data_IF_582428538679
#
_entry.id   IF_582428538679
#
_cell.length_a   1.000
_cell.length_b   1.000
_cell.length_c   1.000
_cell.angle_alpha   90.00
_cell.angle_beta   90.00
_cell.angle_gamma   90.00
#
_symmetry.space_group_name_H-M   'P 1'
#
loop_
_entity.id
_entity.type
_entity.pdbx_description
1 polymer ?
#
# COMPACT_ATOMS: atom_id res chain seq x y z
N UNK A 1 1.86 25.46 38.93
CA UNK A 1 3.74 24.91 38.92
C UNK A 1 3.81 26.12 37.96
N UNK A 2 4.97 27.04 38.31
CA UNK A 2 5.44 27.89 37.08
C UNK A 2 6.28 27.33 36.09
N UNK A 3 6.86 28.14 35.30
CA UNK A 3 7.60 27.48 34.06
C UNK A 3 8.65 27.86 34.76
N UNK A 4 9.42 27.97 35.53
CA UNK A 4 10.83 27.96 35.97
C UNK A 4 10.77 26.42 37.07
N UNK A 5 9.94 26.29 37.75
CA UNK A 5 9.68 25.23 38.41
C UNK A 5 9.27 24.08 37.36
N UNK A 6 9.00 24.41 35.95
CA UNK A 6 8.57 23.37 34.89
C UNK A 6 10.12 23.06 34.22
N UNK A 7 11.19 24.14 34.36
CA UNK A 7 12.37 23.65 33.55
C UNK A 7 13.38 22.85 34.34
N UNK A 8 13.03 22.57 35.53
CA UNK A 8 14.27 22.15 37.07
C UNK A 8 14.10 21.21 36.65
N UNK A 9 12.26 20.59 36.73
CA UNK A 9 11.90 19.37 36.59
C UNK A 9 12.59 18.18 35.49
N UNK A 10 12.64 19.04 34.67
CA UNK A 10 13.45 18.77 33.22
C UNK A 10 15.31 18.39 33.00
N UNK A 11 15.66 18.86 34.36
CA UNK A 11 17.38 19.63 34.08
C UNK A 11 18.10 17.42 34.33
N UNK A 12 17.36 16.79 35.01
CA UNK A 12 17.50 15.32 34.56
C UNK A 12 17.77 14.35 33.56
N UNK A 13 16.67 14.85 33.00
CA UNK A 13 15.86 14.30 31.62
C UNK A 13 16.96 15.22 30.69
N UNK A 14 17.17 16.55 30.74
CA UNK A 14 18.05 16.89 29.08
C UNK A 14 19.19 16.77 29.77
N UNK A 15 20.16 16.60 31.01
CA UNK A 15 21.06 15.56 30.76
C UNK A 15 21.78 14.26 29.93
N UNK A 16 20.41 13.47 30.37
CA UNK A 16 20.45 12.03 29.50
C UNK A 16 20.13 12.73 28.25
N UNK A 17 19.41 13.47 27.60
CA UNK A 17 19.06 13.78 26.59
C UNK A 17 19.38 14.39 25.48
N UNK A 18 20.86 14.68 25.92
CA UNK A 18 21.77 15.90 25.29
C UNK A 18 23.10 15.37 25.79
N UNK A 19 23.05 13.97 25.71
CA UNK A 19 24.22 13.36 26.32
C UNK A 19 24.58 12.75 25.38
N UNK A 20 26.15 12.33 24.85
CA UNK A 20 26.76 11.75 24.03
C UNK A 20 26.55 10.21 23.92
N UNK A 21 25.68 9.77 24.58
CA UNK A 21 25.22 8.36 25.12
C UNK A 21 24.49 7.66 23.76
N UNK A 22 25.30 6.88 22.86
CA UNK A 22 24.93 5.86 21.52
C UNK A 22 24.02 5.35 21.91
N UNK A 23 23.87 4.51 23.09
CA UNK A 23 22.35 3.61 23.37
C UNK A 23 21.67 3.32 22.52
N UNK A 24 21.29 2.08 21.73
CA UNK A 24 20.03 2.23 20.87
C UNK A 24 18.95 2.63 21.69
N UNK A 25 18.52 2.74 23.01
CA UNK A 25 17.36 3.69 23.50
C UNK A 25 17.56 5.02 23.38
N UNK A 26 18.64 5.31 23.57
CA UNK A 26 19.15 6.89 23.17
C UNK A 26 19.23 7.53 21.79
N UNK A 27 19.65 6.50 21.07
CA UNK A 27 19.36 6.99 19.79
C UNK A 27 17.71 7.05 19.23
N UNK A 28 17.00 6.87 19.79
CA UNK A 28 15.64 6.61 19.09
C UNK A 28 14.69 7.72 20.52
N UNK A 29 15.49 8.20 21.05
CA UNK A 29 14.81 9.07 22.44
C UNK A 29 14.12 10.46 21.73
N UNK A 30 15.26 11.03 20.32
CA UNK A 30 14.68 12.48 20.08
C UNK A 30 13.08 11.71 19.03
N UNK A 31 13.19 10.73 18.34
CA UNK A 31 11.62 10.56 17.63
C UNK A 31 10.51 10.34 18.42
N UNK A 32 11.31 9.50 19.63
CA UNK A 32 9.72 9.35 20.48
C UNK A 32 9.41 11.00 20.97
N UNK A 33 10.19 11.56 21.56
CA UNK A 33 10.07 12.37 22.42
C UNK A 33 8.99 13.56 21.53
N UNK A 34 9.81 13.35 20.13
CA UNK A 34 8.62 14.71 19.48
C UNK A 34 7.29 13.83 19.31
N UNK A 35 7.07 12.05 18.38
CA UNK A 35 5.87 12.09 18.44
C UNK A 35 5.04 12.10 19.16
N UNK A 36 5.66 12.02 20.64
CA UNK A 36 4.55 12.17 21.55
C UNK A 36 4.23 13.39 22.12
N UNK A 37 4.96 14.57 21.62
CA UNK A 37 4.80 15.74 21.82
C UNK A 37 4.01 16.37 20.58
N UNK A 38 3.79 15.72 19.62
CA UNK A 38 2.71 15.95 18.20
C UNK A 38 1.58 15.64 18.82
N UNK A 39 1.41 13.81 19.34
CA UNK A 39 -0.13 13.48 19.28
C UNK A 39 -0.56 14.23 21.04
N UNK A 40 0.30 14.77 21.97
CA UNK A 40 -0.36 15.83 23.01
C UNK A 40 -0.59 17.35 22.16
N UNK A 41 -0.08 17.62 21.38
CA UNK A 41 -0.58 18.83 21.08
C UNK A 41 -1.83 18.72 20.57
N UNK A 42 -2.14 17.69 19.61
CA UNK A 42 -3.57 17.16 18.84
C UNK A 42 -4.20 17.21 19.91
N UNK A 43 -4.17 16.42 20.86
CA UNK A 43 -4.89 16.23 21.95
C UNK A 43 -5.70 16.97 22.41
N UNK A 44 -4.64 18.63 22.87
CA UNK A 44 -5.10 20.07 23.18
C UNK A 44 -5.76 20.93 22.01
N UNK A 45 -5.84 20.18 20.98
CA UNK A 45 -5.86 21.04 20.21
C UNK A 45 -7.48 20.29 19.78
N UNK A 46 -8.23 19.46 20.57
CA UNK A 46 -8.82 18.65 19.73
C UNK A 46 -8.59 18.25 18.21
N UNK A 47 -7.56 17.98 17.83
CA UNK A 47 -7.65 17.54 16.27
C UNK A 47 -6.88 15.75 16.18
N UNK A 48 -7.45 15.41 17.56
CA UNK A 48 -7.71 13.89 17.37
C UNK A 48 -8.36 13.28 15.97
N UNK A 49 -7.95 12.19 16.12
CA UNK A 49 -9.73 11.08 14.99
C UNK A 49 -10.41 11.29 15.74
N UNK A 50 -11.88 11.35 15.05
CA UNK A 50 -13.09 11.06 15.90
C UNK A 50 -12.90 9.10 15.69
N UNK A 51 -12.63 8.81 14.93
CA UNK A 51 -13.06 7.14 14.36
C UNK A 51 -11.16 6.57 14.79
N UNK A 52 -11.12 5.07 15.40
CA UNK A 52 -9.93 4.53 15.06
C UNK A 52 -10.11 3.52 14.47
N UNK A 53 -9.22 2.95 13.77
CA UNK A 53 -8.82 1.46 13.38
C UNK A 53 -9.68 0.63 14.12
N UNK A 54 -10.55 -0.48 13.39
CA UNK A 54 -10.50 -2.08 14.31
C UNK A 54 -9.52 -2.60 14.03
N UNK A 55 -9.23 -3.41 15.27
CA UNK A 55 -8.08 -4.46 14.99
C UNK A 55 -9.03 -5.91 15.86
N UNK A 56 -8.83 -7.20 15.00
CA UNK A 56 -9.84 -8.18 15.25
C UNK A 56 -8.47 -9.45 16.74
N UNK A 57 -9.30 -9.77 17.35
CA UNK A 57 -8.01 -10.74 17.79
C UNK A 57 -7.64 -11.55 17.10
N UNK A 58 -5.94 -11.57 17.55
CA UNK A 58 -5.10 -12.01 16.60
C UNK A 58 -4.18 -11.69 16.11
N UNK A 59 -4.99 -9.82 15.65
CA UNK A 59 -4.28 -9.41 14.14
C UNK A 59 -2.52 -8.74 14.97
N UNK A 60 -1.98 -9.08 14.05
CA UNK A 60 -0.56 -8.53 14.42
C UNK A 60 -0.71 -7.03 13.74
N UNK A 61 0.31 -5.91 14.97
CA UNK A 61 0.36 -4.74 15.12
C UNK A 61 1.80 -4.63 14.85
N UNK A 62 2.36 -3.44 14.00
CA UNK A 62 3.62 -3.10 14.75
C UNK A 62 3.31 -1.97 15.80
N UNK A 63 3.81 -1.83 16.63
CA UNK A 63 3.38 -0.99 17.64
C UNK A 63 4.97 0.15 18.08
N UNK A 64 4.87 1.35 18.03
CA UNK A 64 5.81 2.32 18.82
C UNK A 64 5.47 2.24 20.49
N UNK A 65 6.44 1.55 21.05
CA UNK A 65 6.25 1.49 22.11
C UNK A 65 7.15 2.59 23.57
N UNK A 66 7.62 3.08 22.51
CA UNK A 66 8.79 4.44 22.97
C UNK A 66 9.73 3.83 23.59
N UNK A 67 10.56 4.97 24.37
CA UNK A 67 11.47 4.47 25.22
C UNK A 67 11.53 4.23 26.47
N UNK A 68 11.40 3.53 26.96
CA UNK A 68 10.37 2.57 28.24
C UNK A 68 11.74 2.20 29.13
N UNK A 69 11.55 2.53 30.58
CA UNK A 69 12.63 2.01 31.43
C UNK A 69 12.79 0.16 31.68
N UNK A 70 14.10 0.43 32.17
CA UNK A 70 14.98 -0.73 32.18
C UNK A 70 14.63 -1.73 31.16
N UNK A 71 13.78 -3.50 31.68
CA UNK A 71 13.64 -4.34 30.58
C UNK A 71 12.12 -4.10 29.84
N UNK A 72 11.68 -3.10 30.22
CA UNK A 72 10.46 -3.20 29.43
C UNK A 72 10.48 -2.98 27.81
N UNK A 73 9.27 -3.47 27.03
CA UNK A 73 9.75 -3.67 25.68
C UNK A 73 9.57 -2.34 25.21
N UNK A 74 10.96 -1.26 24.21
CA UNK A 74 10.96 -0.76 23.75
C UNK A 74 11.06 -0.19 22.15
N UNK A 75 10.97 1.25 21.99
CA UNK A 75 10.96 1.08 20.01
C UNK A 75 9.90 0.44 19.46
N UNK A 76 9.60 0.29 18.21
CA UNK A 76 8.86 -0.35 17.53
C UNK A 76 9.17 -1.74 17.42
N UNK A 77 8.28 -2.74 17.70
CA UNK A 77 7.78 -4.19 17.68
C UNK A 77 6.71 -4.28 17.32
N UNK A 78 6.95 -5.79 17.16
CA UNK A 78 5.00 -6.38 16.57
C UNK A 78 4.79 -6.48 18.00
N UNK A 79 2.87 -6.77 18.28
CA UNK A 79 2.79 -7.68 19.14
C UNK A 79 1.05 -7.84 18.54
N UNK A 80 1.02 -9.02 19.02
CA UNK A 80 -0.56 -9.44 18.78
C UNK A 80 -2.18 -8.98 19.92
N UNK A 81 -3.25 -8.51 19.36
CA UNK A 81 -3.72 -8.09 19.63
C UNK A 81 -4.94 -9.20 20.68
N UNK A 82 -4.50 -8.63 21.57
CA UNK A 82 -5.59 -10.12 22.66
C UNK A 82 -6.91 -9.57 23.00
N UNK A 83 -7.35 -8.19 22.44
CA UNK A 83 -8.67 -7.72 22.59
C UNK A 83 -9.94 -8.37 22.14
N UNK A 84 -10.92 -9.06 22.79
CA UNK A 84 -12.48 -9.58 21.63
C UNK A 84 -13.02 -8.48 21.46
N UNK A 85 -13.62 -7.60 21.81
CA UNK A 85 -14.37 -6.44 21.57
C UNK A 85 -14.25 -5.02 21.15
N UNK A 86 -12.96 -5.18 19.97
CA UNK A 86 -12.47 -3.79 19.23
C UNK A 86 -13.40 -2.96 18.54
N UNK A 87 -13.70 -1.96 18.78
CA UNK A 87 -14.66 -0.97 17.42
C UNK A 87 -13.78 0.28 17.63
N UNK A 88 -14.86 1.07 16.34
CA UNK A 88 -14.33 1.95 15.84
C UNK A 88 -14.19 3.36 16.87
N UNK A 89 -14.37 3.56 18.05
CA UNK A 89 -14.81 4.26 19.38
C UNK A 89 -13.57 4.45 20.50
N UNK A 90 -13.41 2.85 20.30
CA UNK A 90 -12.18 3.00 21.03
C UNK A 90 -10.74 3.01 20.96
N UNK A 91 -10.33 3.68 21.22
CA UNK A 91 -8.90 4.56 21.23
C UNK A 91 -6.97 3.48 21.84
N UNK A 92 -7.95 2.43 22.12
CA UNK A 92 -6.72 1.91 22.69
C UNK A 92 -7.19 0.33 22.61
N UNK A 93 -6.07 -0.42 22.52
CA UNK A 93 -5.91 -2.36 22.14
C UNK A 93 -5.30 -2.63 23.41
N UNK A 94 -5.58 -3.83 24.06
CA UNK A 94 -4.31 -4.70 24.57
C UNK A 94 -3.41 -5.67 23.80
N UNK A 95 -2.42 -5.80 23.87
CA UNK A 95 -1.02 -6.22 22.88
C UNK A 95 -0.42 -7.38 24.17
N UNK A 96 -0.27 -7.78 23.17
CA UNK A 96 1.17 -8.70 23.72
C UNK A 96 2.30 -8.59 22.81
N UNK A 97 3.62 -7.81 23.21
CA UNK A 97 5.15 -7.96 22.24
C UNK A 97 5.20 -9.28 21.89
N UNK A 98 6.12 -9.24 20.67
CA UNK A 98 6.44 -10.59 20.08
C UNK A 98 8.19 -9.93 19.49
N UNK A 99 9.09 -11.28 20.31
CA UNK A 99 10.15 -10.98 20.05
C UNK A 99 10.88 -12.38 19.31
N UNK A 100 12.15 -12.20 18.76
CA UNK A 100 12.52 -13.07 17.80
C UNK A 100 13.60 -13.87 18.84
N UNK A 101 13.61 -13.57 20.37
CA UNK A 101 14.97 -14.24 21.05
C UNK A 101 13.97 -14.17 21.88
N UNK A 102 13.85 -15.94 23.00
CA UNK A 102 13.82 -16.56 23.79
C UNK A 102 13.82 -15.91 25.10
N UNK A 103 13.12 -15.92 26.24
CA UNK A 103 13.55 -15.84 27.65
C UNK A 103 12.22 -16.41 28.61
N UNK A 104 12.98 -16.77 29.32
CA UNK A 104 11.92 -17.74 30.43
C UNK A 104 10.68 -16.40 30.62
N UNK A 105 9.31 -17.76 30.30
CA UNK A 105 7.79 -16.73 30.61
C UNK A 105 7.61 -16.79 28.98
N UNK A 106 8.30 -16.17 28.21
CA UNK A 106 7.62 -15.67 27.02
C UNK A 106 6.82 -17.41 26.31
N UNK A 107 6.05 -17.01 25.50
CA UNK A 107 5.11 -17.80 25.20
C UNK A 107 5.66 -18.24 23.62
N UNK A 108 6.23 -19.43 23.49
CA UNK A 108 6.36 -20.38 21.66
C UNK A 108 6.04 -20.24 20.88
N UNK A 109 6.20 -19.09 19.87
CA UNK A 109 4.94 -19.22 18.94
C UNK A 109 5.61 -19.84 17.55
N UNK A 110 6.84 -20.54 17.50
CA UNK A 110 7.61 -21.41 16.24
C UNK A 110 7.81 -20.17 15.23
N UNK A 111 7.78 -20.69 14.08
CA UNK A 111 7.44 -20.43 12.49
C UNK A 111 6.13 -18.91 12.24
N UNK A 112 5.11 -19.04 13.10
CA UNK A 112 3.72 -18.72 12.64
C UNK A 112 4.06 -17.38 12.29
N UNK A 113 4.60 -16.36 12.80
CA UNK A 113 4.83 -15.34 11.84
C UNK A 113 5.18 -15.00 10.81
N UNK A 114 6.02 -16.05 10.35
CA UNK A 114 6.30 -16.20 9.44
C UNK A 114 5.80 -16.84 8.37
N UNK A 115 5.22 -18.07 8.81
CA UNK A 115 3.79 -19.25 7.85
C UNK A 115 2.79 -18.12 7.58
N UNK A 116 2.05 -17.04 8.26
CA UNK A 116 0.95 -16.31 8.01
C UNK A 116 1.78 -15.15 7.03
N UNK A 117 2.68 -14.91 7.34
CA UNK A 117 3.34 -13.68 6.33
C UNK A 117 3.63 -13.85 5.40
N UNK A 118 4.24 -15.92 4.93
CA UNK A 118 4.09 -16.14 3.87
C UNK A 118 3.18 -16.64 3.13
N UNK A 119 1.74 -16.67 3.61
CA UNK A 119 0.42 -17.45 2.90
C UNK A 119 -0.20 -16.02 2.15
N UNK A 120 0.14 -14.91 3.23
CA UNK A 120 -0.28 -13.36 2.58
C UNK A 120 0.52 -12.78 1.45
N UNK A 121 1.75 -12.96 1.65
CA UNK A 121 2.17 -12.38 -0.01
C UNK A 121 2.11 -13.50 -0.57
N UNK A 122 2.09 -14.63 -0.92
CA UNK A 122 1.40 -16.13 -1.80
C UNK A 122 0.06 -15.37 -2.56
N UNK A 123 -0.95 -15.22 -1.66
CA UNK A 123 -2.17 -15.08 -1.79
C UNK A 123 -2.03 -13.41 -3.05
N UNK A 124 -1.22 -12.74 -2.39
CA UNK A 124 -0.72 -11.37 -3.61
C UNK A 124 -0.50 -11.13 -4.54
N UNK A 125 0.07 -12.53 -4.63
CA UNK A 125 1.21 -12.92 -5.81
C UNK A 125 0.41 -13.35 -6.90
N UNK A 126 -0.64 -14.14 -6.28
CA UNK A 126 -1.91 -14.80 -7.47
C UNK A 126 -2.62 -13.77 -7.74
N UNK A 127 -3.00 -12.62 -7.10
CA UNK A 127 -4.03 -11.59 -7.34
C UNK A 127 -3.19 -10.76 -8.35
N UNK A 128 -1.98 -10.97 -8.26
CA UNK A 128 -1.01 -9.95 -9.58
C UNK A 128 -1.08 -10.89 -10.39
N UNK A 129 -0.55 -11.84 -10.34
CA UNK A 129 -0.75 -13.08 -11.87
C UNK A 129 -2.03 -12.81 -12.50
N UNK A 130 -2.95 -12.90 -11.92
CA UNK A 130 -4.55 -13.05 -12.21
C UNK A 130 -4.83 -11.54 -13.08
N UNK A 131 -4.30 -10.44 -12.45
CA UNK A 131 -4.92 -9.12 -13.12
C UNK A 131 -3.39 -8.91 -14.14
N UNK A 132 -2.63 -9.38 -14.02
CA UNK A 132 -1.39 -8.97 -15.17
C UNK A 132 -2.10 -10.23 -16.09
N UNK A 133 -2.03 -11.20 -16.54
CA UNK A 133 -3.04 -12.11 -17.40
C UNK A 133 -4.51 -11.48 -17.95
N UNK A 134 -5.19 -11.07 -16.81
CA UNK A 134 -6.36 -9.99 -17.62
C UNK A 134 -5.70 -8.86 -18.64
N UNK A 135 -5.52 -7.94 -17.34
CA UNK A 135 -4.51 -6.89 -18.83
C UNK A 135 -4.11 -7.26 -20.12
N UNK A 136 -3.31 -8.56 -20.14
CA UNK A 136 -2.95 -9.04 -21.10
C UNK A 136 -3.74 -9.13 -22.14
N UNK A 137 -4.77 -9.88 -21.84
CA UNK A 137 -6.57 -10.25 -22.62
C UNK A 137 -6.58 -9.07 -23.02
N UNK A 138 -7.02 -8.34 -22.21
CA UNK A 138 -7.92 -6.76 -22.63
C UNK A 138 -6.72 -5.99 -24.04
N UNK A 139 -5.53 -6.07 -23.77
CA UNK A 139 -4.55 -5.94 -24.84
C UNK A 139 -4.44 -6.50 -25.94
N UNK A 140 -5.02 -7.33 -26.08
CA UNK A 140 -4.60 -8.11 -27.22
C UNK A 140 -6.20 -7.71 -28.24
N UNK A 141 -7.09 -7.76 -27.45
CA UNK A 141 -8.68 -7.10 -27.85
C UNK A 141 -8.70 -5.75 -28.45
N UNK A 142 -7.55 -4.91 -27.63
CA UNK A 142 -7.65 -3.60 -28.30
C UNK A 142 -6.78 -3.85 -28.99
N UNK A 143 -5.72 -4.29 -29.58
CA UNK A 143 -4.89 -4.69 -30.69
C UNK A 143 -5.26 -4.92 -31.69
N UNK A 144 -6.36 -5.69 -31.24
CA UNK A 144 -7.43 -6.47 -32.68
C UNK A 144 -7.93 -5.21 -33.02
N UNK A 145 -8.85 -4.40 -31.99
CA UNK A 145 -9.86 -3.04 -32.38
C UNK A 145 -9.02 -2.39 -33.10
N UNK A 146 -7.75 -2.10 -32.72
CA UNK A 146 -7.39 -0.74 -33.23
C UNK A 146 -6.73 -1.54 -34.89
N UNK A 147 -6.37 -2.75 -35.17
CA UNK A 147 -6.26 -3.00 -36.24
C UNK A 147 -7.02 -3.26 -37.74
N UNK A 148 -8.35 -3.43 -36.87
CA UNK A 148 -9.78 -3.79 -37.54
C UNK A 148 -10.15 -2.01 -38.08
N UNK A 149 -9.85 -1.23 -36.84
CA UNK A 149 -9.88 0.14 -37.38
C UNK A 149 -9.23 0.42 -38.79
N UNK A 150 -8.05 0.62 -38.75
CA UNK A 150 -6.95 0.75 -39.52
C UNK A 150 -7.14 -0.05 -40.94
N UNK A 151 -7.73 -1.10 -40.78
CA UNK A 151 -8.22 -2.16 -41.98
C UNK A 151 -9.09 -1.54 -42.59
N UNK A 152 -10.32 -0.66 -41.62
CA UNK A 152 -11.60 -0.38 -42.59
C UNK A 152 -11.42 1.37 -43.08
N UNK A 153 -10.08 1.66 -42.93
CA UNK A 153 -9.86 3.08 -42.99
C UNK A 153 -8.75 2.80 -44.35
N UNK A 154 -8.44 1.68 -44.38
CA UNK A 154 -7.51 1.90 -45.87
C UNK A 154 -8.67 1.01 -46.62
N UNK A 155 -9.52 0.07 -46.59
CA UNK A 155 -10.81 -0.08 -47.66
C UNK A 155 -10.85 1.08 -48.00
N UNK A 156 -11.64 1.64 -47.14
CA UNK A 156 -12.07 2.58 -47.59
C UNK A 156 -11.23 3.98 -48.52
N UNK A 157 -9.94 4.19 -48.55
CA UNK A 157 -9.20 4.96 -48.82
C UNK A 157 -9.50 3.98 -50.47
N UNK A 158 -9.59 2.61 -50.83
CA UNK A 158 -9.49 1.81 -51.94
C UNK A 158 -10.88 2.16 -52.73
N UNK A 159 -11.90 2.78 -52.50
CA UNK A 159 -13.03 2.68 -52.72
C UNK A 159 -13.52 4.08 -53.42
N UNK A 160 -14.44 3.81 -54.34
CA UNK A 160 -14.60 5.24 -55.21
C UNK A 160 -14.63 6.14 -54.83
N UNK A 161 -14.17 7.47 -55.37
CA UNK A 161 -13.68 8.75 -55.28
C UNK A 161 -15.14 9.64 -54.53
N UNK A 162 -14.91 9.97 -52.99
CA UNK A 162 -15.85 10.96 -52.77
C UNK A 162 -15.43 12.31 -51.83
N UNK A 163 -15.47 13.00 -51.45
CA UNK A 163 -15.44 14.48 -50.65
C UNK A 163 -14.48 13.90 -49.33
N UNK A 164 -15.61 12.91 -48.87
CA UNK A 164 -14.79 12.15 -47.33
C UNK A 164 -13.77 11.34 -47.68
N UNK A 165 -13.69 10.58 -48.18
CA UNK A 165 -12.43 9.77 -48.95
C UNK A 165 -11.00 10.71 -48.75
N UNK A 166 -11.24 11.80 -49.74
CA UNK A 166 -10.07 12.97 -50.49
C UNK A 166 -9.75 13.76 -48.84
N UNK A 167 -10.69 13.59 -47.87
CA UNK A 167 -10.13 13.97 -46.54
C UNK A 167 -9.60 13.52 -46.08
N UNK A 168 -10.21 11.81 -45.72
CA UNK A 168 -8.94 11.18 -44.79
C UNK A 168 -7.98 10.49 -45.83
N UNK A 169 -7.73 10.52 -47.03
CA UNK A 169 -6.74 9.83 -47.79
C UNK A 169 -5.49 11.46 -47.23
N UNK A 170 -5.75 12.40 -47.32
CA UNK A 170 -4.98 13.07 -47.12
C UNK A 170 -4.41 13.30 -45.51
N UNK A 171 -5.21 13.15 -44.26
CA UNK A 171 -5.07 12.83 -43.13
C UNK A 171 -4.09 11.29 -42.99
N UNK A 172 -4.06 10.22 -43.51
CA UNK A 172 -4.01 9.26 -43.86
C UNK A 172 -2.50 9.10 -44.29
N UNK A 173 -2.10 10.16 -45.26
CA UNK A 173 -0.81 10.37 -46.39
C UNK A 173 -0.37 11.36 -45.06
N UNK A 174 -0.94 12.39 -44.19
CA UNK A 174 -0.11 13.24 -43.38
C UNK A 174 0.68 12.68 -42.22
N UNK A 175 -0.05 11.53 -41.69
CA UNK A 175 0.45 10.94 -40.94
C UNK A 175 1.99 10.33 -41.09
N UNK A 176 1.88 9.89 -42.21
CA UNK A 176 2.84 8.96 -43.16
C UNK A 176 4.64 9.39 -43.42
N UNK A 177 3.85 11.21 -43.68
CA UNK A 177 4.80 12.04 -43.80
C UNK A 177 5.68 12.63 -42.71
N UNK A 178 5.72 12.30 -41.53
CA UNK A 178 5.90 12.45 -40.08
C UNK A 178 7.34 11.81 -39.96
N UNK A 179 8.56 12.85 -39.83
CA UNK A 179 9.61 12.00 -39.38
C UNK A 179 9.92 10.90 -38.35
N UNK A 180 10.46 10.08 -38.13
CA UNK A 180 10.95 8.97 -37.57
C UNK A 180 11.46 9.49 -35.97
N UNK A 181 10.13 9.59 -35.38
CA UNK A 181 10.29 9.83 -33.61
C UNK A 181 10.03 7.89 -32.97
N UNK A 182 10.83 7.62 -32.36
CA UNK A 182 10.92 6.21 -31.89
C UNK A 182 9.44 5.84 -30.86
N UNK A 183 7.97 6.87 -30.91
CA UNK A 183 7.06 6.00 -30.79
C UNK A 183 6.12 6.21 -32.23
N UNK A 184 6.57 6.23 -32.56
CA UNK A 184 5.46 6.37 -33.77
C UNK A 184 4.95 5.36 -34.87
N UNK A 185 5.65 4.27 -34.53
CA UNK A 185 5.31 2.91 -35.04
C UNK A 185 4.00 2.47 -34.59
N UNK A 186 3.55 2.87 -33.38
CA UNK A 186 2.69 1.93 -32.64
C UNK A 186 1.60 2.27 -33.21
N UNK A 187 0.16 1.72 -33.08
CA UNK A 187 -0.95 1.65 -33.49
C UNK A 187 -1.85 2.43 -32.96
N UNK A 188 -1.47 2.78 -31.42
CA UNK A 188 -2.05 4.05 -30.76
C UNK A 188 -1.61 5.61 -31.49
N UNK A 189 -0.33 5.83 -31.54
CA UNK A 189 0.28 7.22 -32.17
C UNK A 189 -0.53 7.19 -32.99
N UNK A 190 -0.65 6.30 -34.49
CA UNK A 190 -1.41 6.43 -35.57
C UNK A 190 -3.08 6.55 -35.39
N UNK A 191 -3.45 5.68 -34.70
CA UNK A 191 -4.97 6.17 -34.36
C UNK A 191 -5.41 7.56 -33.79
N UNK A 192 -4.52 7.95 -32.43
CA UNK A 192 -4.42 8.97 -31.74
C UNK A 192 -4.53 10.28 -33.01
N UNK A 193 -3.26 10.37 -33.79
CA UNK A 193 -3.11 11.66 -34.84
C UNK A 193 -4.84 11.48 -35.91
N UNK A 194 -4.92 10.40 -36.17
CA UNK A 194 -6.03 10.68 -36.82
C UNK A 194 -7.56 10.66 -36.19
N UNK A 195 -7.73 10.34 -35.29
CA UNK A 195 -8.23 11.27 -34.33
C UNK A 195 -8.13 12.49 -34.23
N UNK A 196 -6.99 13.11 -33.65
CA UNK A 196 -6.74 14.87 -33.27
C UNK A 196 -7.15 15.22 -34.70
N UNK A 197 -6.48 14.80 -36.11
CA UNK A 197 -7.21 15.36 -37.21
C UNK A 197 -8.93 15.44 -37.58
N UNK A 198 -9.12 14.41 -37.45
CA UNK A 198 -10.91 14.32 -37.20
C UNK A 198 -11.26 15.41 -36.68
N UNK A 199 -11.15 15.27 -35.46
CA UNK A 199 -11.66 16.29 -34.19
C UNK A 199 -11.78 18.09 -34.69
N UNK A 200 -10.72 18.10 -35.47
CA UNK A 200 -10.27 19.32 -36.06
C UNK A 200 -10.70 19.68 -37.41
N UNK A 201 -11.55 19.20 -37.69
CA UNK A 201 -12.43 19.27 -39.03
C UNK A 201 -13.55 20.12 -38.70
N UNK A 202 -14.05 21.40 -39.34
CA UNK A 202 -15.71 21.72 -39.20
C UNK A 202 -16.25 20.78 -39.79
N UNK A 203 -17.32 20.42 -38.44
CA UNK A 203 -18.52 19.77 -38.49
C UNK A 203 -18.38 18.39 -39.45
N UNK A 204 -18.38 17.41 -39.24
CA UNK A 204 -18.23 15.99 -39.88
C UNK A 204 -19.55 15.08 -39.73
N UNK A 205 -20.78 15.67 -39.25
CA UNK A 205 -21.80 14.98 -39.01
C UNK A 205 -22.09 14.36 -40.58
N UNK A 206 -22.45 14.90 -41.43
CA UNK A 206 -22.58 14.63 -43.04
C UNK A 206 -21.64 13.05 -43.71
N UNK A 207 -20.75 13.03 -42.86
CA UNK A 207 -19.73 12.43 -42.72
C UNK A 207 -19.99 10.92 -42.23
N UNK A 208 -20.57 10.22 -42.80
CA UNK A 208 -21.14 9.04 -42.39
C UNK A 208 -20.14 8.01 -41.71
N UNK A 209 -18.83 7.85 -42.67
CA UNK A 209 -17.31 7.05 -42.08
C UNK A 209 -16.84 7.67 -40.91
N UNK A 210 -16.36 8.75 -41.50
CA UNK A 210 -15.84 9.24 -40.04
C UNK A 210 -16.20 9.77 -38.76
N UNK A 211 -17.84 9.40 -38.73
CA UNK A 211 -17.98 9.67 -37.62
C UNK A 211 -18.16 8.18 -36.77
N UNK A 212 -18.15 7.01 -37.81
CA UNK A 212 -18.11 5.89 -37.04
C UNK A 212 -16.61 5.72 -36.83
N UNK A 213 -15.68 5.91 -37.44
CA UNK A 213 -14.16 5.59 -37.57
C UNK A 213 -14.03 6.23 -36.02
N UNK A 214 -14.01 7.70 -35.89
CA UNK A 214 -13.96 8.82 -34.62
C UNK A 214 -14.61 8.13 -33.26
N UNK A 215 -15.18 7.81 -33.38
CA UNK A 215 -15.97 6.46 -32.72
C UNK A 215 -15.43 5.71 -31.70
N UNK A 216 -14.93 5.08 -32.84
CA UNK A 216 -14.18 3.30 -32.74
C UNK A 216 -12.95 3.98 -32.50
N UNK A 217 -12.39 4.86 -32.70
CA UNK A 217 -11.08 5.16 -32.70
C UNK A 217 -10.39 6.09 -31.31
N UNK A 218 -11.69 6.90 -30.52
CA UNK A 218 -12.36 7.59 -28.94
C UNK A 218 -12.27 6.18 -28.17
N UNK A 219 -12.86 5.07 -28.70
CA UNK A 219 -13.55 3.94 -27.54
C UNK A 219 -11.89 3.33 -27.67
N UNK A 220 -11.11 3.21 -28.96
CA UNK A 220 -9.11 2.18 -28.54
C UNK A 220 -8.77 3.09 -27.49
N UNK A 221 -8.46 4.41 -27.82
CA UNK A 221 -7.97 5.35 -26.88
C UNK A 221 -7.91 5.19 -25.31
N UNK A 222 -9.38 5.32 -25.11
CA UNK A 222 -10.09 5.23 -24.13
C UNK A 222 -9.56 4.01 -23.32
N UNK A 223 -9.91 2.88 -24.35
CA UNK A 223 -9.21 1.37 -23.80
C UNK A 223 -7.33 1.28 -23.06
N UNK A 224 -6.74 2.09 -24.21
CA UNK A 224 -5.42 1.41 -23.93
C UNK A 224 -5.08 2.65 -23.43
N UNK A 225 -5.64 3.82 -22.77
CA UNK A 225 -5.38 4.73 -21.76
C UNK A 225 -5.45 3.93 -20.13
N UNK A 226 -6.87 3.30 -20.26
CA UNK A 226 -7.08 2.74 -18.82
C UNK A 226 -6.40 1.55 -18.64
N UNK A 227 -5.84 0.64 -19.46
CA UNK A 227 -5.39 -0.58 -19.99
C UNK A 227 -3.71 -0.28 -19.30
N UNK A 228 -3.23 0.75 -19.70
CA UNK A 228 -1.93 1.76 -19.15
C UNK A 228 -1.86 2.22 -17.55
N UNK A 229 -2.90 2.67 -17.61
CA UNK A 229 -2.84 3.12 -15.94
C UNK A 229 -3.37 2.32 -14.84
N UNK A 230 -3.69 1.36 -15.19
CA UNK A 230 -3.60 -0.33 -14.52
C UNK A 230 -2.33 -1.49 -14.78
N UNK A 231 -1.65 -0.76 -15.55
CA UNK A 231 -0.50 -1.60 -15.44
C UNK A 231 0.66 -0.75 -14.87
N UNK A 232 0.00 0.28 -14.51
CA UNK A 232 1.03 1.43 -13.83
C UNK A 232 0.86 1.04 -12.28
N UNK A 233 -0.41 0.18 -11.85
CA UNK A 233 -0.89 0.22 -10.44
C UNK A 233 -0.45 -1.30 -10.39
N UNK A 234 -0.10 -2.09 -11.04
CA UNK A 234 0.38 -3.17 -10.80
C UNK A 234 1.81 -3.37 -10.86
N UNK A 235 2.60 -2.39 -12.09
CA UNK A 235 4.35 -2.03 -11.65
C UNK A 235 4.01 -1.96 -10.05
N UNK A 236 3.43 -0.60 -9.25
CA UNK A 236 3.89 -0.11 -8.26
C UNK A 236 3.47 -1.42 -7.29
N UNK A 237 2.68 -2.44 -7.53
CA UNK A 237 2.38 -3.25 -6.03
C UNK A 237 3.41 -4.49 -6.46
N UNK A 238 3.89 -4.52 -7.52
CA UNK A 238 5.25 -5.57 -7.95
C UNK A 238 6.28 -5.09 -6.56
N UNK A 239 6.77 -3.37 -7.07
CA UNK A 239 7.33 -2.87 -6.26
C UNK A 239 7.50 -2.62 -4.34
N UNK A 240 6.20 -2.58 -4.31
CA UNK A 240 5.20 -3.05 -3.14
C UNK A 240 6.15 -4.43 -2.09
N UNK A 241 5.21 -5.28 -3.22
CA UNK A 241 5.43 -7.05 -2.69
C UNK A 241 6.76 -7.34 -2.32
N UNK A 242 8.08 -6.80 -3.37
CA UNK A 242 9.16 -7.12 -3.20
C UNK A 242 10.09 -6.09 -1.63
N UNK A 243 9.64 -5.57 -1.61
CA UNK A 243 9.43 -4.61 0.01
C UNK A 243 9.75 -5.88 0.58
N UNK A 244 8.04 -5.92 0.74
CA UNK A 244 7.50 -7.09 1.44
C UNK A 244 8.12 -8.27 1.76
N UNK A 245 8.44 -8.92 0.68
CA UNK A 245 9.10 -10.27 0.94
C UNK A 245 10.68 -10.13 0.99
N UNK A 246 11.59 -9.40 1.03
CA UNK A 246 12.51 -8.58 1.82
C UNK A 246 12.15 -8.63 3.52
N UNK A 247 11.46 -8.22 3.76
CA UNK A 247 11.18 -8.00 4.87
C UNK A 247 10.76 -9.18 5.77
N UNK A 248 9.65 -10.32 4.85
CA UNK A 248 9.16 -11.33 5.47
C UNK A 248 10.51 -12.72 5.92
N UNK A 249 11.55 -12.58 5.09
CA UNK A 249 13.08 -12.98 5.18
C UNK A 249 13.49 -12.72 6.56
N UNK A 250 13.20 -11.65 7.45
CA UNK A 250 13.68 -11.40 8.50
C UNK A 250 13.22 -11.98 10.33
N UNK A 251 12.00 -12.76 10.07
CA UNK A 251 10.97 -13.24 10.77
C UNK A 251 11.02 -15.12 10.54
N UNK A 252 11.91 -15.47 9.77
CA UNK A 252 11.84 -16.89 9.42
C UNK A 252 12.25 -17.56 10.75
N UNK A 253 12.76 -17.58 11.67
CA UNK A 253 12.88 -18.00 12.83
C UNK A 253 11.86 -17.88 13.75
N UNK A 254 12.18 -18.59 15.08
CA UNK A 254 11.36 -18.49 16.01
C UNK A 254 11.27 -17.11 16.61
N UNK A 255 9.17 -17.33 16.51
CA UNK A 255 8.99 -16.06 17.37
C UNK A 255 8.25 -16.76 18.27
N UNK A 256 8.31 -15.36 19.44
CA UNK A 256 8.02 -15.55 21.08
C UNK A 256 7.09 -14.35 21.30
N UNK A 257 5.82 -14.53 22.19
CA UNK A 257 4.61 -13.65 22.56
C UNK A 257 5.49 -13.12 24.20
N UNK A 258 6.01 -12.17 24.34
CA UNK A 258 6.06 -11.74 25.73
C UNK A 258 5.39 -11.28 26.40
N UNK A 259 4.70 -11.92 26.76
CA UNK A 259 3.31 -12.06 27.87
C UNK A 259 3.55 -11.67 29.33
N UNK A 260 4.87 -10.99 29.87
CA UNK A 260 5.32 -10.59 30.79
C UNK A 260 5.30 -8.76 30.41
N UNK A 261 5.35 -8.33 29.28
CA UNK A 261 5.13 -7.22 28.55
C UNK A 261 3.81 -7.01 28.11
N UNK A 262 2.91 -7.30 28.75
CA UNK A 262 1.29 -7.47 28.12
C UNK A 262 0.91 -5.93 28.74
N UNK A 263 0.61 -5.16 27.48
CA UNK A 263 0.11 -3.36 27.32
C UNK A 263 -1.18 -3.38 26.77
N UNK A 264 -1.70 -2.01 27.65
CA UNK A 264 -3.03 -1.81 26.88
C UNK A 264 -1.88 -0.36 26.09
N UNK A 265 -2.25 -0.28 24.71
CA UNK A 265 -1.47 0.70 24.09
C UNK A 265 -3.00 2.19 22.93
N UNK A 266 -1.98 3.09 23.03
CA UNK A 266 -3.05 3.91 22.13
C UNK A 266 -2.84 3.33 20.85
N UNK A 267 -3.84 3.50 19.91
CA UNK A 267 -4.02 2.85 18.72
C UNK A 267 -3.27 4.15 17.75
N UNK A 268 -3.01 5.31 18.21
CA UNK A 268 -2.35 6.28 17.87
C UNK A 268 -0.68 5.56 17.55
N UNK A 269 -0.62 4.97 18.28
CA UNK A 269 0.74 3.97 18.39
C UNK A 269 0.96 2.80 17.58
N UNK A 270 0.02 2.56 16.94
CA UNK A 270 0.10 1.43 15.90
C UNK A 270 0.26 2.24 14.53
N UNK A 271 1.88 1.40 13.64
CA UNK A 271 2.20 2.17 12.54
C UNK A 271 1.04 1.92 11.39
N UNK A 272 1.12 3.01 10.54
CA UNK A 272 0.04 3.27 9.64
C UNK A 272 -0.35 1.70 8.77
N UNK A 273 -1.05 1.34 8.08
CA UNK A 273 -1.52 0.47 7.47
C UNK A 273 -1.15 0.64 6.71
N UNK A 274 -0.40 -0.62 5.70
CA UNK A 274 0.04 -0.25 4.33
C UNK A 274 -0.31 -2.06 3.62
N UNK A 275 -0.81 -2.45 2.42
CA UNK A 275 -0.68 -3.43 2.24
C UNK A 275 0.12 -4.08 2.13
N UNK A 276 1.56 -3.42 1.57
CA UNK A 276 2.91 -3.64 1.32
C UNK A 276 3.79 -3.87 2.70
N UNK A 277 2.95 -4.28 4.11
CA UNK A 277 3.64 -4.71 5.30
C UNK A 277 3.03 -5.71 5.89
N UNK A 278 3.45 -6.21 6.99
CA UNK A 278 3.16 -7.35 7.66
C UNK A 278 1.95 -6.83 8.97
N UNK A 279 2.16 -5.84 9.60
CA UNK A 279 1.02 -4.75 10.52
C UNK A 279 0.21 -5.18 9.95
N UNK A 280 -1.42 -5.01 10.76
CA UNK A 280 -2.89 -5.27 10.00
C UNK A 280 -3.26 -6.44 9.01
N UNK A 281 -2.07 -6.94 8.30
CA UNK A 281 -2.09 -8.08 7.29
C UNK A 281 -2.33 -9.37 7.46
N UNK A 282 -1.94 -9.58 8.60
CA UNK A 282 -1.89 -11.05 9.27
C UNK A 282 -2.12 -11.19 10.45
N UNK A 283 -2.44 -12.58 10.79
CA UNK A 283 -3.17 -12.54 12.14
C UNK A 283 -2.52 -14.31 12.80
N UNK A 284 -2.26 -14.04 14.07
CA UNK A 284 -2.01 -15.61 14.67
C UNK A 284 -2.84 -16.39 14.40
N UNK A 285 -2.77 -17.99 14.09
CA UNK A 285 -3.84 -18.99 14.49
C UNK A 285 -4.24 -18.70 15.31
N UNK A 286 -5.97 -18.89 16.22
CA UNK A 286 -6.20 -19.09 17.54
C UNK A 286 -5.58 -20.31 18.47
N UNK A 287 -4.90 -20.92 17.98
CA UNK A 287 -4.26 -21.79 19.24
C UNK A 287 -2.99 -20.88 19.75
N UNK A 288 -2.83 -20.47 18.79
CA UNK A 288 -1.52 -19.74 19.61
C UNK A 288 -2.01 -18.81 20.48
N UNK A 289 -2.90 -17.94 20.19
CA UNK A 289 -4.19 -17.07 20.95
C UNK A 289 -4.12 -17.91 21.99
N UNK A 290 -4.79 -19.06 22.17
CA UNK A 290 -5.13 -19.86 22.97
C UNK A 290 -3.95 -19.86 24.23
N UNK A 291 -2.92 -20.70 23.65
CA UNK A 291 -1.72 -20.43 24.56
C UNK A 291 -1.34 -18.75 25.03
N UNK A 292 -1.17 -18.31 24.27
CA UNK A 292 -1.26 -16.88 24.98
C UNK A 292 -1.70 -15.97 26.65
N UNK A 293 -3.07 -16.50 25.89
CA UNK A 293 -4.48 -15.98 26.65
C UNK A 293 -3.93 -17.20 27.99
N UNK A 294 -3.84 -18.27 27.96
CA UNK A 294 -3.26 -19.42 29.45
C UNK A 294 -1.85 -18.38 29.74
N UNK A 295 -1.13 -18.22 29.30
CA UNK A 295 -0.38 -18.06 29.80
C UNK A 295 -0.24 -16.91 30.57
N UNK A 296 -0.96 -15.94 30.68
CA UNK A 296 -1.21 -14.93 30.93
C UNK A 296 -2.02 -15.32 32.20
N UNK A 297 -3.55 -15.67 31.74
CA UNK A 297 -4.13 -16.10 33.29
C UNK A 297 -3.27 -16.68 34.27
N UNK A 298 -2.36 -17.60 33.88
CA UNK A 298 -1.31 -18.56 34.96
C UNK A 298 -0.41 -17.26 35.72
N UNK A 299 -0.26 -16.22 35.05
CA UNK A 299 0.77 -15.12 35.44
C UNK A 299 -0.17 -14.14 36.82
N UNK A 300 -1.81 -14.16 35.91
CA UNK A 300 -2.57 -13.21 36.91
C UNK A 300 -2.86 -13.95 38.24
N UNK A 301 -2.86 -15.87 38.41
CA UNK A 301 -3.78 -16.28 39.07
C UNK A 301 -2.26 -16.60 40.36
N UNK A 302 -1.14 -16.22 40.02
CA UNK A 302 -0.08 -15.72 40.84
C UNK A 302 0.18 -15.12 41.73
N UNK A 303 -0.13 -13.92 41.49
CA UNK A 303 -0.12 -12.05 42.13
C UNK A 303 -1.48 -12.07 42.82
#
# INVERSE_FOLDING_TARGET
MDANTKRDKLHKFNEVYFSDNTSFKMKHLPYWMNNYGHYLDKEINHKLPKFYRKFRQGTIVMIDFGVRVGSEMSCGHFGVVINNNDDKNKRNITVVPLSSKHKPGYVRLDNALFTASYEMINQKLEDLIHRTIKYQNEYISIDNLGKEIISDIENYIDSPSNEEKSIISKIYSDYLSIDHVEDKESLYSKLFFINEQINSLDDITEYKFMVNISVRISQYITKIDNNLDQLSKIEKDIKGSEKLSNQIKKYEGNSFADVNNITTVSKLKVNKFSEFNISENISLPDEYIKKIKKKIKEIMEIL
#
